data_IF_499619845276
#
_entry.id   IF_499619845276
#
_cell.length_a   1.000
_cell.length_b   1.000
_cell.length_c   1.000
_cell.angle_alpha   90.00
_cell.angle_beta   90.00
_cell.angle_gamma   90.00
#
_symmetry.space_group_name_H-M   'P 1'
#
loop_
_entity.id
_entity.type
_entity.pdbx_description
1 polymer ?
#
# COMPACT_ATOMS: atom_id res chain seq x y z
N UNK A 1 8.48 -41.82 18.79
CA UNK A 1 8.13 -42.10 17.87
C UNK A 1 8.00 -40.17 17.74
N UNK A 2 8.87 -39.57 17.19
CA UNK A 2 8.36 -38.20 17.01
C UNK A 2 7.29 -37.53 16.20
N UNK A 3 6.35 -36.42 16.58
CA UNK A 3 5.57 -35.74 15.59
C UNK A 3 6.26 -34.98 14.54
N UNK A 4 6.35 -35.71 13.25
CA UNK A 4 6.57 -35.70 11.78
C UNK A 4 5.21 -34.34 11.70
N UNK A 5 5.06 -33.37 12.67
CA UNK A 5 4.10 -31.90 12.03
C UNK A 5 3.96 -31.98 10.78
N UNK A 6 3.32 -32.21 9.88
CA UNK A 6 3.48 -32.19 8.29
C UNK A 6 3.46 -30.68 8.34
N UNK A 7 4.42 -30.14 7.96
CA UNK A 7 5.10 -28.48 7.31
C UNK A 7 3.66 -28.33 6.21
N UNK A 8 2.55 -27.73 6.44
CA UNK A 8 1.54 -27.57 5.48
C UNK A 8 2.72 -26.82 3.89
N UNK A 9 2.65 -27.51 3.32
CA UNK A 9 2.97 -27.05 2.20
C UNK A 9 2.81 -25.61 1.61
N UNK A 10 3.52 -24.89 1.77
CA UNK A 10 3.52 -23.39 1.46
C UNK A 10 2.78 -22.99 -0.24
N UNK A 11 1.76 -22.23 0.42
CA UNK A 11 0.88 -21.73 -1.66
C UNK A 11 1.94 -21.02 -1.93
N UNK A 12 2.02 -21.21 -3.78
CA UNK A 12 2.87 -20.11 -4.16
C UNK A 12 2.05 -19.19 -4.57
N UNK A 13 3.02 -17.81 -4.83
CA UNK A 13 2.60 -16.81 -4.56
C UNK A 13 3.62 -16.04 -5.75
N UNK A 14 3.54 -15.01 -6.70
CA UNK A 14 4.04 -14.56 -7.46
C UNK A 14 4.15 -12.86 -7.00
N UNK A 15 5.32 -12.48 -7.16
CA UNK A 15 5.08 -10.59 -7.06
C UNK A 15 5.47 -10.30 -7.96
N UNK A 16 5.29 -9.05 -8.61
CA UNK A 16 5.81 -8.33 -9.66
C UNK A 16 5.93 -6.50 -9.10
N UNK A 17 6.57 -6.63 -8.85
CA UNK A 17 7.24 -5.31 -8.34
C UNK A 17 8.21 -3.69 -9.13
N UNK A 18 7.95 -2.61 -8.52
CA UNK A 18 9.00 -1.97 -9.44
C UNK A 18 8.62 -0.44 -9.14
N UNK A 19 8.92 0.48 -9.93
CA UNK A 19 9.07 1.72 -10.16
C UNK A 19 7.38 1.86 -11.20
N UNK A 20 6.98 3.26 -11.62
CA UNK A 20 5.72 3.26 -12.23
C UNK A 20 6.48 3.78 -13.72
N UNK A 21 5.84 2.82 -14.54
CA UNK A 21 5.84 2.89 -16.26
C UNK A 21 6.81 2.24 -16.25
N UNK A 22 7.59 1.23 -15.71
CA UNK A 22 8.38 0.23 -16.00
C UNK A 22 7.83 -1.21 -16.59
N UNK A 23 6.17 -1.41 -17.08
CA UNK A 23 5.88 -2.28 -17.97
C UNK A 23 5.07 -3.65 -16.63
N UNK A 24 5.06 -3.48 -15.53
CA UNK A 24 4.32 -4.16 -14.77
C UNK A 24 3.17 -4.79 -15.08
N UNK A 25 1.67 -4.17 -15.76
CA UNK A 25 1.14 -4.37 -15.94
C UNK A 25 1.02 -5.14 -17.47
N UNK A 26 1.34 -4.81 -18.03
CA UNK A 26 1.51 -6.11 -19.56
C UNK A 26 2.62 -6.70 -18.66
N UNK A 27 3.57 -6.83 -18.52
CA UNK A 27 3.98 -8.47 -17.91
C UNK A 27 2.99 -9.49 -17.18
N UNK A 28 2.75 -8.85 -16.10
CA UNK A 28 1.44 -9.61 -15.23
C UNK A 28 0.21 -10.14 -16.15
N UNK A 29 0.13 -9.55 -17.17
CA UNK A 29 -1.07 -9.81 -17.79
C UNK A 29 -0.37 -11.25 -18.34
N UNK A 30 0.71 -10.64 -19.38
CA UNK A 30 1.22 -11.97 -19.88
C UNK A 30 1.77 -13.53 -18.85
N UNK A 31 2.11 -13.19 -18.07
CA UNK A 31 2.64 -14.34 -16.91
C UNK A 31 1.14 -14.86 -16.65
N UNK A 32 0.33 -14.18 -15.99
CA UNK A 32 -1.02 -14.78 -15.64
C UNK A 32 -1.47 -15.59 -17.21
N UNK A 33 -1.79 -15.35 -18.32
CA UNK A 33 -2.06 -15.90 -18.97
C UNK A 33 -1.33 -17.00 -19.43
N UNK A 34 -0.03 -17.19 -19.32
CA UNK A 34 0.67 -18.51 -19.28
C UNK A 34 0.36 -19.37 -18.36
N UNK A 35 0.68 -19.26 -16.93
CA UNK A 35 0.08 -19.85 -15.74
C UNK A 35 -0.92 -20.08 -15.79
N UNK A 36 -2.10 -19.54 -15.96
CA UNK A 36 -3.39 -19.36 -15.72
C UNK A 36 -3.43 -18.85 -13.92
N UNK A 37 -2.59 -17.81 -14.09
CA UNK A 37 -3.00 -17.02 -13.13
C UNK A 37 -4.08 -16.55 -13.13
N UNK A 38 -4.27 -15.45 -11.40
CA UNK A 38 -5.07 -14.06 -11.67
C UNK A 38 -3.79 -13.32 -10.57
N UNK A 39 -4.71 -11.22 -11.08
CA UNK A 39 -3.61 -10.68 -10.73
C UNK A 39 -4.45 -9.79 -8.89
N UNK A 40 -3.53 -9.71 -8.90
CA UNK A 40 -4.10 -9.11 -7.49
C UNK A 40 -3.67 -7.55 -7.25
N UNK A 41 -3.95 -6.31 -7.72
CA UNK A 41 -3.08 -5.27 -7.20
C UNK A 41 -2.79 -4.89 -6.00
N UNK A 42 -1.71 -4.37 -6.45
CA UNK A 42 -0.86 -3.86 -5.02
C UNK A 42 -0.68 -2.31 -5.05
N UNK A 43 -1.80 -1.75 -5.29
CA UNK A 43 -1.89 -0.42 -6.01
C UNK A 43 -2.52 0.78 -4.74
N UNK A 44 -2.59 1.87 -4.03
CA UNK A 44 -3.18 2.28 -3.25
C UNK A 44 -4.34 2.74 -3.69
N UNK A 45 -4.33 3.36 -5.06
CA UNK A 45 -5.07 4.10 -5.68
C UNK A 45 -6.03 3.65 -6.87
N UNK A 46 -5.81 2.17 -7.33
CA UNK A 46 -6.27 1.56 -8.18
C UNK A 46 -7.67 0.92 -7.89
N UNK A 47 -7.28 0.80 -6.23
CA UNK A 47 -8.62 0.40 -5.57
C UNK A 47 -9.88 1.11 -5.73
N UNK A 48 -9.44 2.23 -5.86
CA UNK A 48 -10.81 3.39 -5.97
C UNK A 48 -11.94 3.69 -7.32
N UNK A 49 -12.48 3.66 -7.22
CA UNK A 49 -13.41 3.83 -7.93
C UNK A 49 -13.43 5.64 -8.91
N UNK A 50 -13.76 5.88 -10.25
CA UNK A 50 -13.73 7.16 -10.47
C UNK A 50 -12.44 7.99 -10.82
N UNK A 51 -11.17 7.27 -10.19
CA UNK A 51 -9.78 7.08 -10.59
C UNK A 51 -8.87 6.40 -11.35
N UNK A 52 -9.61 6.75 -12.69
CA UNK A 52 -8.98 6.22 -13.73
C UNK A 52 -7.79 6.39 -14.57
N UNK A 53 -7.84 7.63 -14.70
CA UNK A 53 -6.46 8.70 -15.55
C UNK A 53 -5.44 8.55 -14.67
N UNK A 54 -5.70 9.38 -13.56
CA UNK A 54 -4.41 9.33 -12.59
C UNK A 54 -3.37 8.57 -12.29
N UNK A 55 -4.47 7.19 -11.89
CA UNK A 55 -3.89 5.76 -11.29
C UNK A 55 -3.18 5.45 -12.24
N UNK A 56 -3.44 5.46 -13.87
CA UNK A 56 -3.68 4.66 -14.71
C UNK A 56 -3.88 3.13 -14.70
N UNK A 57 -5.27 3.34 -14.17
CA UNK A 57 -5.81 2.50 -14.11
C UNK A 57 -6.01 1.38 -15.27
N UNK A 58 -5.79 0.34 -14.94
CA UNK A 58 -6.29 -0.83 -16.44
C UNK A 58 -7.33 -1.17 -16.79
N UNK A 59 -7.79 -0.80 -18.32
CA UNK A 59 -9.36 -0.99 -18.73
C UNK A 59 -9.41 -2.23 -18.50
N UNK A 60 -10.88 -2.38 -18.72
CA UNK A 60 -11.57 -4.01 -18.81
C UNK A 60 -10.86 -4.93 -20.36
N UNK A 61 -10.57 -3.98 -21.54
CA UNK A 61 -10.11 -4.87 -22.71
C UNK A 61 -8.46 -4.50 -22.47
N UNK A 62 -8.17 -4.33 -21.93
CA UNK A 62 -6.39 -4.43 -21.83
C UNK A 62 -6.07 -5.53 -20.74
N UNK A 63 -7.20 -5.62 -20.07
CA UNK A 63 -6.84 -7.29 -19.13
C UNK A 63 -6.76 -8.29 -19.84
N UNK A 64 -7.20 -8.52 -21.18
CA UNK A 64 -6.53 -9.41 -21.94
C UNK A 64 -7.41 -11.01 -21.62
N UNK A 65 -8.68 -10.97 -20.78
CA UNK A 65 -9.53 -12.15 -20.30
C UNK A 65 -8.89 -12.42 -18.73
N UNK A 66 -8.06 -11.66 -18.23
CA UNK A 66 -6.99 -12.10 -16.96
C UNK A 66 -7.98 -11.54 -15.91
N UNK A 67 -8.50 -11.90 -14.78
CA UNK A 67 -8.71 -11.32 -13.79
C UNK A 67 -8.10 -10.88 -12.60
N UNK A 68 -8.29 -9.46 -12.84
CA UNK A 68 -7.69 -8.38 -11.87
C UNK A 68 -8.84 -8.07 -10.27
N UNK A 69 -8.07 -8.28 -9.07
CA UNK A 69 -8.45 -8.09 -7.97
C UNK A 69 -8.29 -7.09 -7.07
N UNK A 70 -9.31 -6.51 -6.15
CA UNK A 70 -8.51 -4.56 -5.59
C UNK A 70 -8.87 -3.92 -7.08
N UNK A 71 -9.20 -4.06 -7.98
CA UNK A 71 -9.35 -2.50 -8.74
C UNK A 71 -11.08 -2.06 -8.61
N UNK A 72 -11.43 -1.12 -8.88
CA UNK A 72 -12.86 -0.46 -8.21
C UNK A 72 -13.73 -1.11 -7.38
N UNK A 73 -12.91 -1.19 -6.25
CA UNK A 73 -13.36 -1.81 -5.09
C UNK A 73 -14.03 -0.63 -4.11
N UNK A 74 -13.90 0.36 -4.17
CA UNK A 74 -14.00 1.22 -3.06
C UNK A 74 -14.43 2.64 -3.23
N UNK A 75 -15.75 3.14 -2.63
CA UNK A 75 -15.66 4.75 -3.26
C UNK A 75 -14.43 5.78 -2.96
N UNK A 76 -14.69 6.77 -3.89
CA UNK A 76 -13.40 7.85 -3.01
C UNK A 76 -13.27 8.26 -1.86
N UNK A 77 -14.50 8.04 -1.25
CA UNK A 77 -14.50 8.92 0.37
C UNK A 77 -14.63 7.56 1.08
N UNK A 78 -14.32 6.69 0.78
CA UNK A 78 -13.67 5.57 1.91
C UNK A 78 -12.31 5.51 1.65
N UNK A 79 -12.12 5.36 3.15
CA UNK A 79 -10.90 4.83 4.34
C UNK A 79 -9.54 3.44 3.53
N UNK A 80 -8.64 3.62 2.79
CA UNK A 80 -8.14 2.50 2.27
C UNK A 80 -6.50 2.79 2.73
N UNK A 81 -6.41 1.89 3.79
CA UNK A 81 -4.88 1.33 4.71
C UNK A 81 -4.45 -0.09 4.37
N UNK A 82 -3.66 -0.57 5.11
CA UNK A 82 -2.75 -0.98 4.61
C UNK A 82 -3.63 -2.58 5.47
N UNK A 83 -4.25 -2.10 6.62
CA UNK A 83 -4.88 -3.45 7.02
C UNK A 83 -5.94 -4.03 6.42
N UNK A 84 -6.59 -3.02 5.61
CA UNK A 84 -7.43 -3.35 4.67
C UNK A 84 -7.43 -3.70 3.26
N UNK A 85 -5.92 -3.48 2.79
CA UNK A 85 -5.34 -4.31 1.74
C UNK A 85 -5.28 -5.86 2.30
N UNK A 86 -4.19 -6.04 3.59
CA UNK A 86 -3.77 -7.11 3.55
C UNK A 86 -4.94 -8.05 3.65
N UNK A 87 -5.84 -7.82 4.64
CA UNK A 87 -7.41 -8.98 4.58
C UNK A 87 -7.96 -8.94 3.33
N UNK A 88 -8.38 -7.59 2.40
CA UNK A 88 -8.88 -8.01 1.13
C UNK A 88 -7.74 -9.00 -0.21
N UNK A 89 -6.50 -8.83 0.14
CA UNK A 89 -5.53 -9.28 -0.74
C UNK A 89 -5.63 -10.43 0.12
N UNK A 90 -5.38 -10.83 0.81
CA UNK A 90 -5.79 -12.54 1.28
C UNK A 90 -6.76 -13.22 1.36
N UNK A 91 -8.20 -12.42 1.25
CA UNK A 91 -9.35 -13.02 0.64
C UNK A 91 -8.75 -13.34 -0.94
N UNK A 92 -8.61 -12.78 -1.59
CA UNK A 92 -8.33 -12.97 -3.12
C UNK A 92 -7.57 -13.83 -3.41
N UNK A 93 -6.09 -13.97 -2.55
CA UNK A 93 -5.40 -14.73 -2.40
C UNK A 93 -6.44 -16.69 -2.41
N UNK A 94 -6.92 -16.46 -1.38
CA UNK A 94 -7.74 -17.63 -0.86
C UNK A 94 -8.97 -18.09 -2.11
N UNK A 95 -9.29 -17.35 -2.64
CA UNK A 95 -10.66 -17.23 -3.44
C UNK A 95 -9.28 -17.81 -5.17
N UNK A 96 -8.57 -17.54 -4.99
CA UNK A 96 -7.44 -17.94 -6.28
C UNK A 96 -7.60 -19.42 -6.47
N UNK A 97 -6.37 -19.51 -4.86
CA UNK A 97 -6.47 -20.61 -4.59
C UNK A 97 -7.30 -21.90 -4.70
N UNK A 98 -8.62 -22.00 -4.28
CA UNK A 98 -9.92 -22.49 -4.34
C UNK A 98 -10.33 -23.29 -5.76
N UNK A 99 -9.72 -22.49 -6.96
CA UNK A 99 -9.71 -22.68 -8.48
C UNK A 99 -9.18 -23.11 -8.62
N UNK A 100 -7.77 -23.58 -8.11
CA UNK A 100 -6.24 -24.11 -7.82
C UNK A 100 -5.77 -23.31 -9.29
N UNK A 101 -5.45 -22.00 -9.33
CA UNK A 101 -4.43 -20.90 -9.90
C UNK A 101 -3.85 -20.47 -8.79
N UNK A 102 -2.80 -19.39 -9.47
CA UNK A 102 -1.92 -19.21 -8.83
C UNK A 102 -2.30 -17.79 -8.89
N UNK A 103 -1.93 -16.79 -7.55
CA UNK A 103 -2.12 -15.59 -7.36
C UNK A 103 -0.51 -14.77 -7.86
N UNK A 104 -1.05 -13.29 -8.44
CA UNK A 104 0.07 -12.94 -8.49
C UNK A 104 -0.15 -11.31 -8.40
N UNK A 105 0.66 -10.75 -7.33
CA UNK A 105 0.62 -9.79 -6.73
C UNK A 105 1.35 -8.61 -7.62
N UNK A 106 0.24 -7.63 -8.47
CA UNK A 106 1.22 -6.70 -8.97
C UNK A 106 1.21 -5.09 -8.66
N UNK A 107 2.15 -4.28 -8.57
CA UNK A 107 1.90 -3.27 -7.91
C UNK A 107 3.28 -2.60 -7.39
N UNK A 108 3.03 -1.32 -6.71
CA UNK A 108 4.40 -0.40 -6.41
C UNK A 108 4.65 -0.04 -5.15
N UNK A 109 2.97 -0.46 -4.38
CA UNK A 109 2.95 -0.14 -2.50
C UNK A 109 3.93 -1.34 -1.63
N UNK A 110 4.95 -1.19 -1.74
CA UNK A 110 5.93 -2.27 -1.29
C UNK A 110 5.51 -3.03 0.34
N UNK A 111 4.89 -1.44 0.98
CA UNK A 111 4.70 -1.81 2.63
C UNK A 111 3.27 -2.54 2.34
N UNK A 112 2.15 -2.49 1.24
CA UNK A 112 1.35 -3.10 1.03
C UNK A 112 1.69 -4.73 0.89
N UNK A 113 2.51 -4.98 -0.17
CA UNK A 113 3.10 -5.98 -0.64
C UNK A 113 3.75 -6.67 0.70
N UNK A 114 4.81 -6.71 1.72
CA UNK A 114 5.27 -6.86 2.96
C UNK A 114 4.46 -7.17 3.28
N UNK A 115 3.30 -6.43 4.15
CA UNK A 115 1.92 -7.07 4.85
C UNK A 115 1.43 -8.07 4.86
N UNK A 116 1.00 -8.21 3.26
CA UNK A 116 0.29 -9.96 2.57
C UNK A 116 1.67 -10.64 2.69
N UNK A 117 2.57 -10.30 2.43
CA UNK A 117 4.06 -11.57 2.37
C UNK A 117 4.22 -11.77 3.70
N UNK A 118 4.49 -11.27 4.76
CA UNK A 118 5.17 -11.47 6.03
C UNK A 118 3.85 -11.82 6.95
N UNK A 119 2.77 -11.65 6.56
CA UNK A 119 1.45 -11.83 7.70
C UNK A 119 1.55 -10.87 8.46
N UNK A 120 1.95 -9.44 8.32
CA UNK A 120 2.29 -8.36 9.49
C UNK A 120 1.10 -8.17 10.36
N UNK A 121 0.96 -8.48 11.88
CA UNK A 121 0.45 -8.19 12.59
C UNK A 121 0.06 -6.64 12.82
N UNK A 122 -0.53 -5.63 12.34
CA UNK A 122 -0.91 -4.43 12.46
C UNK A 122 -1.99 -4.83 13.56
N UNK A 123 -1.11 -4.79 14.62
CA UNK A 123 -2.31 -4.56 16.63
C UNK A 123 -3.07 -3.64 15.90
N UNK A 124 -4.64 -3.82 16.54
CA UNK A 124 -5.45 -2.59 15.90
C UNK A 124 -5.47 -2.06 17.59
N UNK A 125 -4.58 -0.82 16.96
CA UNK A 125 -4.52 0.23 18.38
C UNK A 125 -6.05 0.73 17.83
N UNK A 126 -6.94 1.18 18.10
CA UNK A 126 -7.97 2.11 18.28
C UNK A 126 -7.59 3.11 17.76
N UNK A 127 -7.83 3.81 16.99
CA UNK A 127 -7.76 5.34 16.46
C UNK A 127 -8.11 6.24 17.78
N UNK A 128 -7.28 6.72 18.54
CA UNK A 128 -7.42 7.88 19.35
C UNK A 128 -7.58 9.06 19.17
N UNK A 129 -8.83 9.24 18.21
CA UNK A 129 -8.24 10.70 17.98
C UNK A 129 -8.02 11.73 18.79
N UNK A 130 -8.76 12.29 20.28
CA UNK A 130 -8.32 12.61 20.94
C UNK A 130 -6.47 13.20 21.54
N UNK A 131 -6.17 11.90 21.22
CA UNK A 131 -4.79 11.86 21.43
C UNK A 131 -3.69 12.47 20.65
N UNK A 132 -4.31 12.12 19.28
CA UNK A 132 -3.49 12.60 17.95
C UNK A 132 -3.86 14.01 17.87
N UNK A 133 -4.81 14.48 17.93
CA UNK A 133 -5.30 15.78 17.95
C UNK A 133 -4.35 16.89 19.17
N UNK A 134 -4.93 16.57 20.50
CA UNK A 134 -3.33 17.18 21.15
C UNK A 134 -2.09 16.67 20.98
N UNK A 135 -1.68 15.63 20.44
CA UNK A 135 0.12 15.65 20.06
C UNK A 135 0.45 16.57 18.61
N UNK A 136 -0.75 16.58 17.52
CA UNK A 136 -0.85 17.39 17.15
C UNK A 136 -0.52 18.76 17.45
N UNK A 137 -1.40 19.36 18.30
CA UNK A 137 -1.61 20.90 19.20
C UNK A 137 0.02 21.01 19.65
N UNK A 138 0.27 20.11 20.22
CA UNK A 138 1.12 20.21 21.37
C UNK A 138 2.57 20.28 20.22
N UNK A 139 2.75 19.86 18.63
CA UNK A 139 3.76 19.87 18.15
C UNK A 139 3.92 21.23 17.20
N UNK A 140 2.48 21.44 17.41
CA UNK A 140 2.28 23.20 16.49
C UNK A 140 2.53 24.51 17.46
N UNK A 141 2.50 24.35 18.76
CA UNK A 141 2.97 25.22 19.32
C UNK A 141 3.98 25.14 19.77
N UNK A 142 4.88 23.75 20.22
CA UNK A 142 5.70 23.96 20.94
C UNK A 142 7.16 23.29 20.00
N UNK A 143 6.92 22.79 18.92
CA UNK A 143 7.43 22.34 17.91
C UNK A 143 7.54 20.50 17.81
N UNK A 144 7.96 19.94 16.74
CA UNK A 144 8.35 18.90 16.78
C UNK A 144 9.15 17.71 17.09
N UNK A 145 10.14 18.75 17.75
CA UNK A 145 11.28 18.06 18.64
C UNK A 145 10.55 17.73 19.95
N UNK A 146 9.52 18.67 20.68
CA UNK A 146 8.63 17.93 21.69
C UNK A 146 8.47 16.62 21.75
N UNK A 147 7.85 16.37 20.70
CA UNK A 147 7.26 14.82 20.79
C UNK A 147 8.54 14.25 20.29
N UNK A 148 9.13 14.18 19.63
CA UNK A 148 10.42 13.73 19.33
C UNK A 148 11.33 13.46 20.50
N UNK A 149 11.23 14.02 21.21
CA UNK A 149 11.93 13.78 22.88
C UNK A 149 11.50 12.88 23.58
N UNK A 150 9.72 13.03 23.21
CA UNK A 150 8.79 11.95 24.60
C UNK A 150 8.99 10.81 23.65
N UNK A 151 9.03 10.49 22.72
CA UNK A 151 9.14 9.15 21.87
C UNK A 151 10.70 8.59 22.02
N UNK A 152 11.57 9.20 22.26
CA UNK A 152 12.95 9.05 23.10
C UNK A 152 12.88 8.51 23.79
N UNK A 153 12.49 9.05 24.95
CA UNK A 153 11.76 8.67 26.36
C UNK A 153 11.22 7.04 26.28
N UNK A 154 10.93 6.85 25.81
CA UNK A 154 10.05 5.44 25.94
C UNK A 154 10.48 5.01 24.75
N UNK A 155 10.57 4.76 23.49
CA UNK A 155 11.32 4.23 22.57
C UNK A 155 12.54 4.78 21.79
N UNK A 156 13.52 4.52 22.14
CA UNK A 156 15.08 5.00 21.68
C UNK A 156 15.11 5.10 20.40
N UNK A 157 14.93 3.74 20.02
CA UNK A 157 15.02 3.00 18.86
C UNK A 157 14.11 3.69 17.83
N UNK A 158 12.50 3.32 17.90
CA UNK A 158 12.07 4.51 16.97
C UNK A 158 12.67 5.62 16.62
N UNK A 159 12.80 6.75 18.05
CA UNK A 159 13.35 8.03 18.15
C UNK A 159 14.49 8.23 17.04
N UNK A 160 15.22 7.01 17.14
CA UNK A 160 16.39 6.97 15.77
C UNK A 160 16.03 7.31 14.29
N UNK A 161 15.28 6.38 14.43
CA UNK A 161 14.26 5.42 12.96
C UNK A 161 13.68 6.70 12.47
N UNK A 162 12.91 7.56 12.75
CA UNK A 162 12.17 8.52 12.64
C UNK A 162 12.38 9.85 12.95
N UNK A 163 12.75 10.31 11.81
CA UNK A 163 12.99 11.80 12.26
C UNK A 163 11.64 12.82 12.69
N UNK A 164 11.98 13.77 12.97
CA UNK A 164 11.43 14.47 14.38
C UNK A 164 10.02 15.31 13.48
N UNK A 165 10.52 15.98 12.23
CA UNK A 165 9.34 16.64 11.47
C UNK A 165 8.70 15.44 11.00
N UNK A 166 8.52 14.28 11.00
CA UNK A 166 7.69 13.17 10.39
C UNK A 166 6.72 12.86 11.91
N UNK A 167 5.79 14.36 12.47
CA UNK A 167 5.25 14.42 13.19
C UNK A 167 3.78 13.23 13.37
N UNK A 168 3.60 12.78 12.17
CA UNK A 168 2.64 11.53 11.82
C UNK A 168 2.84 10.49 12.46
N UNK A 169 4.17 10.10 12.11
CA UNK A 169 4.91 8.93 12.46
C UNK A 169 5.62 8.86 13.86
N UNK A 170 5.73 9.64 14.41
CA UNK A 170 6.10 10.10 16.48
C UNK A 170 4.79 10.21 16.79
N UNK A 171 3.95 10.48 16.22
CA UNK A 171 2.20 10.37 16.96
C UNK A 171 2.42 9.02 17.00
N UNK A 172 2.14 8.30 16.13
CA UNK A 172 1.65 7.35 15.52
C UNK A 172 2.68 5.90 16.41
N UNK A 173 3.83 6.09 16.70
CA UNK A 173 4.87 5.33 18.01
C UNK A 173 4.50 5.81 19.17
N UNK A 174 3.91 7.13 19.30
CA UNK A 174 3.72 7.55 20.99
C UNK A 174 2.14 7.14 21.56
N UNK A 175 1.43 7.10 20.49
CA UNK A 175 -0.27 6.51 20.51
C UNK A 175 0.04 4.58 20.97
N UNK A 176 1.09 3.82 19.88
CA UNK A 176 1.07 2.71 20.15
C UNK A 176 1.93 2.07 21.68
N UNK A 177 2.88 3.59 22.07
CA UNK A 177 3.13 2.90 23.59
C UNK A 177 2.37 2.95 24.53
N UNK A 178 1.36 4.40 24.25
CA UNK A 178 -0.28 4.87 25.16
C UNK A 178 -0.86 3.51 25.48
N UNK A 179 -1.41 2.70 24.11
CA UNK A 179 -2.39 1.59 24.43
C UNK A 179 -1.76 0.55 24.59
N UNK A 180 -0.69 0.29 24.40
CA UNK A 180 -0.04 -1.32 24.97
C UNK A 180 1.09 -1.55 25.74
N UNK A 181 1.50 -0.70 26.35
CA UNK A 181 2.66 0.14 26.94
C UNK A 181 3.98 -0.85 26.09
N UNK A 182 4.32 -1.47 25.38
CA UNK A 182 4.88 -2.09 24.39
C UNK A 182 5.48 -0.98 23.46
N UNK A 183 6.90 -1.44 23.01
CA UNK A 183 7.59 -0.29 22.09
C UNK A 183 7.31 -0.76 20.65
N UNK A 184 6.89 0.03 19.31
CA UNK A 184 6.84 -0.10 18.50
C UNK A 184 7.96 -0.63 17.92
N UNK A 185 8.90 -0.30 18.17
CA UNK A 185 10.28 -0.61 17.84
C UNK A 185 10.09 -2.54 17.86
N UNK A 186 10.06 -3.03 19.05
CA UNK A 186 10.45 -4.21 19.50
C UNK A 186 9.21 -5.06 18.66
N UNK A 187 7.98 -4.33 18.61
CA UNK A 187 7.00 -5.14 17.63
C UNK A 187 7.11 -5.12 16.32
N UNK A 188 7.81 -4.05 15.48
CA UNK A 188 8.12 -4.15 14.23
C UNK A 188 9.27 -5.21 14.26
N UNK A 189 10.46 -5.23 14.61
CA UNK A 189 11.64 -6.72 14.69
C UNK A 189 10.68 -7.69 15.07
N UNK A 190 10.20 -7.62 15.90
CA UNK A 190 9.18 -9.53 15.49
C UNK A 190 8.68 -9.37 14.15
N UNK A 191 7.62 -8.59 13.96
CA UNK A 191 6.87 -8.66 12.57
C UNK A 191 7.96 -8.94 11.40
N UNK A 192 8.99 -8.44 11.32
CA UNK A 192 10.05 -8.74 10.56
C UNK A 192 11.08 -9.76 10.46
N UNK A 193 11.23 -10.52 11.82
CA UNK A 193 11.47 -12.26 12.25
C UNK A 193 10.79 -12.99 11.24
N UNK A 194 9.48 -12.69 10.94
CA UNK A 194 8.17 -13.78 10.09
C UNK A 194 8.68 -14.13 9.38
N UNK A 195 8.38 -15.46 9.63
CA UNK A 195 8.68 -16.23 8.22
C UNK A 195 7.34 -16.36 7.47
N UNK A 196 7.31 -15.84 5.92
CA UNK A 196 6.03 -15.88 5.28
C UNK A 196 5.73 -17.01 5.21
N UNK A 197 4.32 -16.77 5.21
CA UNK A 197 3.15 -18.19 4.75
C UNK A 197 3.36 -18.62 3.56
N UNK A 198 3.31 -18.33 2.41
CA UNK A 198 4.06 -18.70 1.33
C UNK A 198 5.04 -19.17 0.46
N UNK A 199 5.28 -19.65 -0.57
CA UNK A 199 6.39 -19.66 -1.32
C UNK A 199 5.99 -19.27 -2.42
N UNK A 200 7.27 -17.64 -2.00
CA UNK A 200 6.77 -16.63 -3.04
C UNK A 200 8.11 -16.58 -4.19
N UNK A 201 7.92 -16.36 -5.03
CA UNK A 201 9.09 -15.65 -5.93
C UNK A 201 8.69 -13.95 -6.48
N UNK A 202 9.93 -13.47 -5.80
CA UNK A 202 10.00 -12.06 -5.65
C UNK A 202 10.81 -11.07 -6.82
N UNK A 203 10.20 -10.45 -7.90
CA UNK A 203 10.74 -9.90 -9.00
C UNK A 203 10.34 -8.41 -9.11
N UNK A 204 11.72 -7.48 -9.15
CA UNK A 204 11.46 -6.65 -9.09
C UNK A 204 11.88 -6.07 -10.33
N UNK A 205 11.09 -5.26 -11.17
CA UNK A 205 11.19 -4.94 -12.44
C UNK A 205 12.10 -3.67 -12.64
N UNK A 206 13.61 -3.05 -13.29
CA UNK A 206 13.75 -2.14 -13.49
C UNK A 206 14.02 -1.64 -15.03
N UNK A 207 14.41 -0.60 -15.26
CA UNK A 207 14.63 0.09 -16.46
C UNK A 207 15.81 0.99 -16.25
N UNK A 208 16.97 1.62 -17.57
CA UNK A 208 17.25 2.54 -17.61
C UNK A 208 16.33 3.99 -16.80
N UNK A 209 17.04 4.86 -16.44
CA UNK A 209 16.86 5.88 -15.53
C UNK A 209 16.24 6.99 -15.97
N UNK A 210 17.44 6.77 -17.63
CA UNK A 210 16.82 7.88 -18.49
C UNK A 210 15.13 7.80 -19.33
N UNK A 211 15.19 6.65 -19.70
CA UNK A 211 14.08 5.71 -20.23
C UNK A 211 12.98 5.50 -19.36
N UNK A 212 12.85 5.69 -17.79
CA UNK A 212 11.91 5.45 -16.93
C UNK A 212 11.29 6.91 -17.08
N UNK A 213 12.04 8.04 -17.37
CA UNK A 213 11.50 9.50 -16.81
C UNK A 213 11.17 9.79 -17.96
N UNK A 214 11.25 9.58 -19.37
CA UNK A 214 10.74 9.80 -20.70
C UNK A 214 9.44 9.01 -20.51
N UNK A 215 8.99 7.98 -20.40
CA UNK A 215 7.55 7.11 -19.97
C UNK A 215 7.33 7.74 -19.38
N UNK A 216 7.52 8.53 -18.03
CA UNK A 216 7.01 9.14 -16.90
C UNK A 216 6.31 10.06 -17.45
N UNK A 217 6.99 11.14 -18.38
CA UNK A 217 6.73 12.90 -18.81
C UNK A 217 5.74 12.34 -19.73
N UNK A 218 6.01 11.72 -20.52
CA UNK A 218 5.20 10.82 -21.78
C UNK A 218 3.86 10.68 -21.14
N UNK A 219 3.54 10.06 -20.43
CA UNK A 219 2.49 9.37 -19.05
C UNK A 219 1.59 10.74 -18.98
N UNK A 220 2.40 11.50 -18.23
CA UNK A 220 1.67 12.84 -17.57
C UNK A 220 1.16 13.35 -18.57
N UNK A 221 1.63 13.63 -19.80
CA UNK A 221 1.04 14.68 -20.61
C UNK A 221 0.10 13.61 -21.21
N UNK A 222 0.23 12.74 -21.37
CA UNK A 222 -1.35 11.68 -21.71
C UNK A 222 -2.33 11.39 -21.02
N UNK A 223 -2.24 11.66 -19.66
CA UNK A 223 -3.26 12.16 -18.52
C UNK A 223 -3.79 13.35 -18.99
N UNK A 224 -2.97 14.20 -18.90
CA UNK A 224 -3.35 15.44 -18.86
C UNK A 224 -4.34 15.89 -20.59
N UNK A 225 -3.64 15.18 -21.28
CA UNK A 225 -4.97 15.12 -22.70
C UNK A 225 -6.11 14.40 -22.26
N UNK A 226 -6.19 13.48 -21.73
CA UNK A 226 -7.04 12.39 -21.27
C UNK A 226 -8.12 12.85 -20.28
N UNK A 227 -7.68 14.48 -19.70
CA UNK A 227 -8.66 14.67 -18.74
C UNK A 227 -8.53 15.13 -17.28
N UNK A 228 -7.16 14.31 -17.26
CA UNK A 228 -6.71 14.19 -15.32
C UNK A 228 -7.31 15.12 -14.47
N UNK A 229 -7.45 16.77 -15.34
CA UNK A 229 -8.27 18.13 -14.20
C UNK A 229 -9.47 17.79 -14.20
N UNK A 230 -10.01 17.20 -15.05
CA UNK A 230 -11.32 17.22 -15.04
C UNK A 230 -11.87 15.60 -14.03
N UNK A 231 -11.16 14.83 -13.94
CA UNK A 231 -11.41 13.51 -13.19
C UNK A 231 -11.18 14.16 -11.86
N UNK A 232 -10.09 15.11 -11.32
CA UNK A 232 -9.72 15.73 -10.21
C UNK A 232 -11.51 16.05 -9.44
N UNK A 233 -11.81 17.41 -10.75
CA UNK A 233 -12.89 18.29 -10.45
C UNK A 233 -13.95 17.50 -9.67
N UNK A 234 -14.25 16.31 -10.53
CA UNK A 234 -15.51 15.21 -10.60
C UNK A 234 -15.14 14.84 -9.52
N UNK A 235 -13.91 14.50 -8.73
CA UNK A 235 -13.86 13.63 -7.21
C UNK A 235 -14.05 14.84 -6.20
N UNK A 236 -13.83 15.74 -6.46
CA UNK A 236 -14.00 16.89 -5.65
C UNK A 236 -15.76 17.53 -5.11
N UNK A 237 -16.31 17.25 -6.69
CA UNK A 237 -17.89 17.24 -6.51
C UNK A 237 -18.59 16.24 -5.97
N UNK A 238 -17.97 14.96 -5.84
CA UNK A 238 -18.41 13.80 -5.04
C UNK A 238 -18.27 14.30 -3.75
N UNK A 239 -17.29 15.03 -3.45
CA UNK A 239 -17.56 15.13 -1.72
C UNK A 239 -15.79 14.35 -1.45
N UNK A 240 -15.20 14.38 -2.30
CA UNK A 240 -13.44 13.65 -1.89
C UNK A 240 -12.66 15.32 -1.07
N UNK A 241 -12.42 15.39 -0.23
CA UNK A 241 -11.95 16.51 0.10
C UNK A 241 -10.02 16.42 0.09
N UNK A 242 -9.49 17.75 0.10
CA UNK A 242 -7.69 17.95 0.31
C UNK A 242 -6.76 17.08 1.01
N UNK A 243 -8.00 16.12 2.09
CA UNK A 243 -6.85 16.06 2.86
C UNK A 243 -7.68 13.85 2.81
N UNK A 244 -8.32 13.57 2.09
CA UNK A 244 -8.80 12.41 1.86
C UNK A 244 -7.60 11.26 1.62
N UNK A 245 -7.59 10.13 1.72
CA UNK A 245 -6.95 9.28 1.01
C UNK A 245 -6.63 9.26 -0.17
N UNK A 246 -7.67 8.75 -0.79
CA UNK A 246 -8.17 9.45 -2.30
C UNK A 246 -7.22 10.39 -3.24
N UNK A 247 -7.16 11.42 -2.43
CA UNK A 247 -6.66 12.73 -2.94
C UNK A 247 -5.33 12.77 -2.55
N UNK A 248 -4.43 11.93 -1.80
CA UNK A 248 -2.99 12.09 -1.77
C UNK A 248 -2.60 11.26 -2.70
N UNK A 249 -3.32 10.33 -3.86
CA UNK A 249 -2.82 9.99 -4.53
C UNK A 249 -1.31 11.10 -5.85
N UNK A 250 -0.21 10.64 -6.50
CA UNK A 250 0.06 11.42 -7.35
C UNK A 250 -0.51 12.26 -8.29
N UNK A 251 -0.32 13.01 -8.55
CA UNK A 251 -1.11 13.69 -10.05
C UNK A 251 -2.24 14.63 -9.30
N UNK A 252 -3.25 14.07 -8.40
CA UNK A 252 -4.25 14.46 -7.70
C UNK A 252 -3.49 15.37 -6.76
N UNK A 253 -3.04 15.83 -5.97
CA UNK A 253 -2.60 16.64 -4.62
C UNK A 253 -1.72 17.29 -5.15
N UNK A 254 -0.85 17.51 -6.58
CA UNK A 254 -0.51 18.54 -7.16
C UNK A 254 -1.19 19.37 -7.68
N UNK A 255 -2.62 18.94 -8.49
CA UNK A 255 -3.75 19.35 -9.25
C UNK A 255 -4.54 20.33 -8.02
N UNK A 256 -4.47 19.62 -6.82
CA UNK A 256 -5.00 20.77 -6.24
C UNK A 256 -4.34 21.63 -5.03
N UNK A 257 -3.33 21.59 -5.30
CA UNK A 257 -2.17 22.93 -4.85
C UNK A 257 -2.38 23.96 -5.62
#
# INVERSE_FOLDING_TARGET
>A
MGNLEQAAEKKPLIVLTGPTAVGKTALSIQLARRIGGEIISADSMQVYRHMDIGTAKIRLEEMDGVPHHLIDILEPTEDFNVVRFQALARAAAEDIYSRGKIPIVAGGTGFYIQALLYDIDFTQIDENMQFREEMERLAAEQGAEVLHERLRAVDPESAEAIHANNVKRVIRALEYYEQTGEKISAHNEAERAKISPYHFFYYVLNTDRTVLYERIEKRIDEMMEEGLVEEVRQLQAMGCRHDSVAMQGLGYKEILA
#
